data_IF_771061056266
#
_entry.id   IF_771061056266
#
_cell.length_a   1.000
_cell.length_b   1.000
_cell.length_c   1.000
_cell.angle_alpha   90.00
_cell.angle_beta   90.00
_cell.angle_gamma   90.00
#
_symmetry.space_group_name_H-M   'P 1'
#
loop_
_entity.id
_entity.type
_entity.pdbx_description
1 polymer ?
#
# COMPACT_ATOMS: atom_id res chain seq x y z
N UNK A 1 -8.31 -22.04 79.55
CA UNK A 1 -8.71 -20.80 78.89
C UNK A 1 -8.12 -20.75 76.97
N UNK A 2 -9.15 -20.78 76.49
CA UNK A 2 -8.14 -20.84 74.57
C UNK A 2 -8.74 -20.11 73.96
N UNK A 3 -7.74 -18.74 73.90
CA UNK A 3 -8.39 -17.60 72.91
C UNK A 3 -8.38 -18.03 71.64
N UNK A 4 -9.13 -18.26 70.80
CA UNK A 4 -9.60 -18.40 69.12
C UNK A 4 -9.28 -16.47 68.58
N UNK A 5 -8.33 -16.71 67.63
CA UNK A 5 -7.73 -15.31 66.94
C UNK A 5 -8.47 -15.92 65.60
N UNK A 6 -9.89 -14.99 65.51
CA UNK A 6 -10.22 -15.35 63.64
C UNK A 6 -9.66 -14.40 63.19
N UNK A 7 -8.62 -14.89 62.18
CA UNK A 7 -8.01 -13.90 60.91
C UNK A 7 -9.26 -13.79 59.80
N UNK A 8 -9.80 -12.56 60.22
CA UNK A 8 -10.35 -11.68 58.90
C UNK A 8 -9.64 -11.96 57.73
N UNK A 9 -10.11 -12.47 56.35
CA UNK A 9 -9.21 -12.47 55.06
C UNK A 9 -10.18 -10.85 54.46
N UNK A 10 -9.36 -9.83 54.23
CA UNK A 10 -9.91 -8.81 53.10
C UNK A 10 -9.88 -9.42 51.85
N UNK A 11 -11.19 -9.34 51.09
CA UNK A 11 -10.90 -9.87 49.62
C UNK A 11 -10.85 -8.53 49.27
N UNK A 12 -10.14 -8.13 48.43
CA UNK A 12 -9.10 -6.88 47.78
C UNK A 12 -9.87 -6.84 46.15
N UNK A 13 -11.17 -6.44 45.96
CA UNK A 13 -11.90 -6.46 44.36
C UNK A 13 -10.70 -5.65 43.79
N UNK A 14 -10.49 -5.92 42.92
CA UNK A 14 -9.70 -5.05 41.76
C UNK A 14 -10.93 -4.79 40.94
N UNK A 15 -11.34 -3.83 40.58
CA UNK A 15 -12.00 -2.83 39.91
C UNK A 15 -11.65 -2.30 38.90
N UNK A 16 -11.72 -3.44 37.66
CA UNK A 16 -11.05 -3.18 36.09
C UNK A 16 -11.65 -1.45 35.74
N UNK A 17 -10.80 -0.74 35.77
CA UNK A 17 -11.40 0.99 34.92
C UNK A 17 -11.95 0.38 33.89
N UNK A 18 -12.43 0.93 33.02
CA UNK A 18 -13.67 0.53 32.04
C UNK A 18 -12.13 0.88 31.04
N UNK A 19 -11.72 0.32 30.18
CA UNK A 19 -11.43 0.74 28.98
C UNK A 19 -11.76 2.18 28.24
N UNK A 20 -10.65 3.05 28.22
CA UNK A 20 -11.26 4.52 27.67
C UNK A 20 -11.71 4.41 26.15
N UNK A 21 -12.45 4.21 25.79
CA UNK A 21 -13.00 4.12 24.56
C UNK A 21 -11.78 4.90 23.27
N UNK A 22 -11.40 4.97 22.70
CA UNK A 22 -9.72 5.72 22.03
C UNK A 22 -10.46 6.93 21.13
N UNK A 23 -10.44 7.80 20.88
CA UNK A 23 -10.57 8.43 19.98
C UNK A 23 -10.92 8.50 18.47
N UNK A 24 -11.56 8.70 17.90
CA UNK A 24 -11.42 8.22 16.09
C UNK A 24 -10.16 8.99 15.36
N UNK A 25 -9.28 8.46 15.44
CA UNK A 25 -8.26 8.83 14.09
C UNK A 25 -8.92 9.85 13.19
N UNK A 26 -8.19 11.31 12.98
CA UNK A 26 -9.05 12.26 11.87
C UNK A 26 -7.51 12.31 11.06
N UNK A 27 -7.37 12.51 10.08
CA UNK A 27 -6.89 12.69 9.00
C UNK A 27 -7.46 13.46 7.91
N UNK A 28 -6.74 14.56 6.86
CA UNK A 28 -7.45 15.46 5.90
C UNK A 28 -6.89 15.07 4.48
N UNK A 29 -5.89 13.50 4.68
CA UNK A 29 -5.26 12.75 3.66
C UNK A 29 -5.40 11.75 3.65
N UNK A 30 -5.92 10.65 4.61
CA UNK A 30 -6.04 9.21 4.70
C UNK A 30 -7.73 8.99 5.65
N UNK A 31 -8.36 7.92 4.92
CA UNK A 31 -9.41 7.40 5.81
C UNK A 31 -9.39 6.30 5.90
N UNK A 32 -9.46 5.45 7.20
CA UNK A 32 -9.03 3.97 7.82
C UNK A 32 -10.20 3.62 8.17
N UNK A 33 -10.47 2.42 7.52
CA UNK A 33 -11.27 1.39 8.01
C UNK A 33 -11.19 0.23 8.82
N UNK A 34 -11.28 -0.41 10.10
CA UNK A 34 -11.09 -1.48 10.64
C UNK A 34 -12.22 -2.69 10.14
N UNK A 35 -11.81 -3.79 9.99
CA UNK A 35 -12.17 -4.98 9.85
C UNK A 35 -11.99 -5.89 10.28
N UNK A 36 -12.34 -7.14 10.99
CA UNK A 36 -11.91 -8.02 12.01
C UNK A 36 -11.47 -7.99 13.23
N UNK A 37 -10.90 -8.94 13.47
CA UNK A 37 -9.75 -9.48 14.89
C UNK A 37 -9.15 -10.03 14.74
N UNK A 38 -7.90 -9.70 15.60
CA UNK A 38 -6.74 -10.81 15.74
C UNK A 38 -5.40 -9.42 15.54
N UNK A 39 -4.02 -10.16 14.76
CA UNK A 39 -3.06 -8.86 14.53
C UNK A 39 -3.71 -8.71 13.88
N UNK A 40 -2.93 -6.90 14.08
CA UNK A 40 -2.61 -6.02 12.87
C UNK A 40 -2.84 -5.95 11.42
N UNK A 41 -3.46 -5.14 10.45
CA UNK A 41 -2.41 -5.51 9.04
C UNK A 41 -2.92 -4.47 8.34
N UNK A 42 -2.20 -3.39 8.43
CA UNK A 42 -2.61 -2.54 6.96
C UNK A 42 -2.56 -2.72 5.84
N UNK A 43 -3.88 -2.34 5.08
CA UNK A 43 -3.75 -2.89 3.96
C UNK A 43 -4.03 -1.55 3.13
N UNK A 44 -3.22 -0.73 1.74
CA UNK A 44 -2.97 0.72 0.97
C UNK A 44 -3.22 -0.39 -0.18
N UNK A 45 -4.08 0.26 -0.53
CA UNK A 45 -4.44 0.60 -2.24
C UNK A 45 -3.49 1.42 -2.91
N UNK A 46 -3.73 0.98 -4.49
CA UNK A 46 -2.53 1.74 -5.38
C UNK A 46 -3.22 3.14 -5.67
N UNK A 47 -2.47 3.79 -6.68
CA UNK A 47 -3.57 5.19 -7.40
C UNK A 47 -4.77 4.93 -7.79
N UNK A 48 -5.29 6.12 -7.61
CA UNK A 48 -6.62 5.77 -8.36
C UNK A 48 -7.10 4.41 -7.31
N UNK A 49 -7.33 3.89 -6.61
CA UNK A 49 -8.32 2.50 -6.06
C UNK A 49 -8.47 2.93 -4.88
N UNK A 50 -9.60 1.92 -4.25
CA UNK A 50 -10.14 2.24 -3.55
C UNK A 50 -9.82 0.59 -2.18
N UNK A 51 -10.34 0.93 -1.07
CA UNK A 51 -10.07 -0.47 -0.62
C UNK A 51 -10.65 -1.48 -0.93
N UNK A 52 -11.53 -1.25 -1.73
CA UNK A 52 -12.21 -3.16 -2.68
C UNK A 52 -11.15 -3.92 -3.00
N UNK A 53 -9.93 -3.15 -3.70
CA UNK A 53 -9.04 -4.38 -4.40
C UNK A 53 -8.32 -5.15 -2.77
N UNK A 54 -9.00 -4.99 -1.82
CA UNK A 54 -8.59 -5.96 -0.77
C UNK A 54 -9.67 -7.12 -0.38
N UNK A 55 -11.29 -6.73 -0.66
CA UNK A 55 -12.32 -7.28 -0.37
C UNK A 55 -11.56 -9.08 -0.32
N UNK A 56 -11.43 -9.84 -1.25
CA UNK A 56 -11.23 -11.20 -1.20
C UNK A 56 -10.07 -11.11 -0.40
N UNK A 57 -9.20 -10.42 -0.32
CA UNK A 57 -8.04 -10.86 1.30
C UNK A 57 -8.37 -10.64 2.33
N UNK A 58 -9.43 -10.07 2.50
CA UNK A 58 -9.82 -9.96 3.87
C UNK A 58 -10.58 -10.73 4.15
N UNK A 59 -10.93 -11.72 3.53
CA UNK A 59 -12.39 -12.33 3.11
C UNK A 59 -11.22 -14.14 3.15
N UNK A 60 -10.10 -14.28 2.94
CA UNK A 60 -9.23 -15.02 2.81
C UNK A 60 -8.93 -15.27 4.38
N UNK A 61 -8.64 -14.24 5.25
CA UNK A 61 -7.66 -14.22 6.07
C UNK A 61 -8.63 -13.65 7.41
N UNK A 62 -9.60 -14.33 7.92
CA UNK A 62 -10.42 -13.86 9.01
C UNK A 62 -9.94 -13.56 10.33
N UNK A 63 -9.12 -14.19 10.36
CA UNK A 63 -8.01 -14.11 11.97
C UNK A 63 -7.18 -12.91 12.11
N UNK A 64 -7.06 -11.75 11.41
CA UNK A 64 -6.62 -10.47 11.38
C UNK A 64 -7.99 -9.01 11.59
N UNK A 65 -6.97 -8.10 12.05
CA UNK A 65 -7.59 -7.23 11.96
C UNK A 65 -7.06 -6.35 11.03
N UNK A 66 -7.84 -6.01 9.92
CA UNK A 66 -7.81 -5.16 9.00
C UNK A 66 -7.86 -4.06 8.84
N UNK A 67 -6.62 -2.78 9.00
CA UNK A 67 -6.82 -1.52 8.87
C UNK A 67 -6.47 -0.98 6.84
N UNK A 68 -7.96 -1.20 6.42
CA UNK A 68 -8.31 -0.67 5.47
C UNK A 68 -7.91 0.82 4.89
N UNK A 69 -6.61 1.20 3.99
CA UNK A 69 -6.46 3.04 3.99
C UNK A 69 -7.00 3.19 2.66
N UNK A 70 -7.87 4.47 2.56
CA UNK A 70 -8.24 4.81 2.01
C UNK A 70 -7.69 6.13 1.52
N UNK A 71 -7.19 7.11 0.18
CA UNK A 71 -6.54 7.78 0.14
C UNK A 71 -7.84 8.79 -0.46
N UNK A 72 -7.87 9.98 0.35
CA UNK A 72 -8.62 11.33 -0.28
C UNK A 72 -8.10 11.49 -1.66
N UNK A 73 -9.21 12.23 -2.58
CA UNK A 73 -9.08 12.18 -3.57
C UNK A 73 -9.55 11.50 -4.58
N UNK A 74 -9.10 9.67 -4.08
CA UNK A 74 -9.29 8.95 -4.91
C UNK A 74 -10.17 7.64 -4.49
N UNK A 75 -10.82 7.45 -5.63
CA UNK A 75 -12.46 6.54 -5.96
C UNK A 75 -13.22 7.62 -5.13
N UNK A 76 -13.59 8.53 -5.33
CA UNK A 76 -14.75 9.40 -4.83
C UNK A 76 -15.02 9.64 -3.13
N UNK A 77 -13.64 9.57 -2.71
CA UNK A 77 -13.21 9.98 -1.26
C UNK A 77 -12.86 11.74 -1.82
N UNK A 78 -13.30 12.32 -0.50
CA UNK A 78 -13.10 14.00 -0.68
C UNK A 78 -11.52 14.43 -0.95
N UNK A 79 -11.34 15.50 -1.51
CA UNK A 79 -9.64 15.81 -1.97
C UNK A 79 -9.09 15.88 -0.60
N UNK A 80 -10.06 16.85 0.70
CA UNK A 80 -9.29 17.20 1.75
C UNK A 80 -8.03 17.46 1.53
N UNK A 81 -6.49 17.42 2.50
CA UNK A 81 -5.41 18.15 2.28
C UNK A 81 -4.54 17.49 0.99
N UNK A 82 -5.37 16.44 -0.04
CA UNK A 82 -4.39 16.71 -1.31
C UNK A 82 -4.47 17.65 -2.51
N UNK A 83 -4.94 19.03 -2.04
CA UNK A 83 -5.55 20.35 -3.03
C UNK A 83 -4.36 20.78 -3.69
N UNK A 84 -2.86 20.46 -3.11
CA UNK A 84 -1.62 20.78 -3.24
C UNK A 84 -0.31 20.12 -2.92
N UNK A 85 0.61 19.64 -3.93
CA UNK A 85 1.94 19.23 -3.55
C UNK A 85 2.10 17.74 -3.52
N UNK A 86 2.62 16.89 -2.73
CA UNK A 86 2.68 15.52 -2.77
C UNK A 86 1.50 14.63 -2.23
N UNK A 87 1.66 13.33 -3.10
CA UNK A 87 -0.04 12.95 -2.28
C UNK A 87 0.43 11.78 -1.83
N UNK A 88 1.47 11.15 -2.08
CA UNK A 88 1.93 9.33 -1.30
C UNK A 88 3.03 9.73 -0.01
N UNK A 89 3.75 10.94 -0.68
CA UNK A 89 4.61 10.69 1.07
C UNK A 89 4.18 11.44 1.88
N UNK A 90 3.18 12.53 1.88
CA UNK A 90 2.35 12.86 3.49
C UNK A 90 1.20 11.77 3.36
N UNK A 91 0.99 11.08 2.80
CA UNK A 91 -0.04 10.24 2.83
C UNK A 91 0.62 8.59 3.64
N UNK A 92 1.86 8.73 3.53
CA UNK A 92 2.81 7.66 4.25
C UNK A 92 3.30 8.11 5.68
N UNK A 93 3.59 9.64 5.61
CA UNK A 93 3.53 10.11 6.83
C UNK A 93 1.92 9.49 7.68
N UNK A 94 0.84 10.17 7.54
CA UNK A 94 -0.27 9.68 8.35
C UNK A 94 -0.31 8.71 8.44
N UNK A 95 -0.37 7.36 7.53
CA UNK A 95 -0.71 5.90 8.10
C UNK A 95 1.08 5.51 9.25
N UNK A 96 1.76 6.29 9.16
CA UNK A 96 2.51 6.07 10.40
C UNK A 96 2.08 6.75 11.69
N UNK A 97 1.59 7.69 11.12
CA UNK A 97 0.84 8.43 12.66
C UNK A 97 0.03 7.78 13.10
N UNK A 98 -0.83 6.73 12.18
CA UNK A 98 -2.33 6.06 12.52
C UNK A 98 -1.52 4.99 13.30
N UNK A 99 -0.75 4.47 12.54
CA UNK A 99 -0.34 3.23 13.75
C UNK A 99 0.03 3.75 14.59
N UNK A 100 0.65 4.84 15.18
CA UNK A 100 1.20 5.45 16.72
C UNK A 100 0.57 5.53 17.31
N UNK A 101 -0.91 6.92 16.89
CA UNK A 101 -1.75 6.78 17.49
C UNK A 101 -2.98 6.20 18.34
N UNK A 102 -2.86 5.01 16.96
CA UNK A 102 -3.72 3.96 17.42
C UNK A 102 -3.25 2.68 18.20
N UNK A 103 -2.02 2.83 18.53
CA UNK A 103 -1.04 1.92 19.04
C UNK A 103 -1.23 0.46 18.40
N UNK A 104 -1.02 0.33 17.61
CA UNK A 104 -0.67 -0.88 16.76
C UNK A 104 0.18 -1.37 17.28
N UNK A 105 0.10 -2.68 17.76
CA UNK A 105 1.88 -3.19 17.94
C UNK A 105 2.36 -4.15 16.88
N UNK A 106 3.10 -3.56 16.06
CA UNK A 106 3.92 -3.64 14.61
C UNK A 106 3.48 -3.84 13.88
N UNK A 107 2.24 -3.80 12.93
CA UNK A 107 0.91 -4.57 12.24
C UNK A 107 2.02 -4.60 10.73
N UNK A 108 1.59 -5.66 10.57
CA UNK A 108 2.36 -6.46 9.12
C UNK A 108 1.42 -5.41 8.15
N UNK A 109 2.20 -4.87 7.04
CA UNK A 109 1.77 -4.01 6.04
C UNK A 109 1.53 -4.49 4.48
N UNK A 110 0.79 -4.72 3.74
CA UNK A 110 0.48 -4.71 2.33
C UNK A 110 0.14 -3.47 2.22
N UNK A 111 1.24 -3.16 0.71
CA UNK A 111 0.85 -2.01 -0.34
C UNK A 111 1.04 -2.63 -1.54
N UNK A 112 0.28 -2.24 -2.72
CA UNK A 112 0.14 -2.31 -3.76
C UNK A 112 0.35 -1.19 -4.64
N UNK A 113 0.99 -1.14 -5.55
CA UNK A 113 1.52 -0.21 -6.25
C UNK A 113 1.67 1.15 -5.90
N UNK A 114 1.77 2.30 -5.99
CA UNK A 114 1.43 3.36 -4.96
C UNK A 114 1.49 2.89 -3.13
N UNK A 115 0.61 1.95 -3.41
CA UNK A 115 0.51 1.82 -1.96
C UNK A 115 1.70 0.94 -1.61
N UNK A 116 2.25 0.50 -2.14
CA UNK A 116 3.77 -0.41 -1.94
C UNK A 116 5.03 0.62 -1.89
N UNK A 117 4.59 1.83 -2.82
CA UNK A 117 5.54 3.07 -2.48
C UNK A 117 5.62 3.36 -0.98
N UNK A 118 4.02 3.45 -0.84
CA UNK A 118 4.04 4.49 0.60
C UNK A 118 4.31 3.15 2.04
N UNK A 119 4.17 1.84 1.50
CA UNK A 119 4.70 0.88 2.16
C UNK A 119 5.95 1.05 2.33
N UNK A 120 6.72 0.41 1.67
CA UNK A 120 8.70 1.09 1.53
C UNK A 120 8.37 2.23 2.48
N UNK A 121 8.14 3.74 1.95
CA UNK A 121 8.27 5.04 3.03
C UNK A 121 8.13 4.85 4.57
N UNK A 122 7.32 4.00 5.19
CA UNK A 122 6.91 4.00 6.26
C UNK A 122 7.55 2.97 7.05
N UNK A 123 7.73 2.02 6.23
CA UNK A 123 8.91 1.01 6.98
C UNK A 123 10.72 1.29 6.87
N UNK A 124 11.21 2.49 6.04
CA UNK A 124 12.29 2.95 5.59
C UNK A 124 12.45 3.81 6.86
N UNK A 125 11.21 5.23 7.22
CA UNK A 125 11.06 6.48 7.98
C UNK A 125 10.98 6.11 9.17
N UNK A 126 9.57 5.16 9.21
CA UNK A 126 9.64 4.75 10.92
C UNK A 126 9.58 2.90 10.83
N UNK A 127 10.79 2.78 11.11
CA UNK A 127 11.43 1.40 11.34
C UNK A 127 10.59 0.24 12.36
N UNK A 128 11.02 1.20 13.36
CA UNK A 128 9.90 0.91 14.50
C UNK A 128 8.61 0.52 14.40
N UNK A 129 7.79 1.15 13.46
CA UNK A 129 6.67 1.36 13.62
C UNK A 129 5.74 -0.12 12.52
N UNK A 130 7.06 -0.78 12.19
CA UNK A 130 5.65 -1.80 11.44
C UNK A 130 6.79 -3.44 11.90
N UNK A 131 5.92 -4.34 11.43
CA UNK A 131 7.04 -5.87 11.73
C UNK A 131 7.40 -6.25 10.28
N UNK A 132 6.89 -6.41 9.21
CA UNK A 132 6.65 -7.11 8.21
C UNK A 132 6.11 -6.43 7.11
N UNK A 133 6.39 -6.50 5.80
CA UNK A 133 5.88 -5.34 4.42
C UNK A 133 6.29 -6.42 3.37
N UNK A 134 4.46 -6.27 2.57
CA UNK A 134 4.72 -7.23 1.69
C UNK A 134 4.10 -5.94 0.62
N UNK A 135 5.35 -5.78 -0.92
CA UNK A 135 5.22 -4.77 -1.50
C UNK A 135 4.37 -5.96 -2.97
N UNK A 136 3.36 -5.44 -3.01
CA UNK A 136 3.02 -5.93 -4.85
C UNK A 136 3.05 -5.05 -5.48
N UNK A 137 3.68 -5.44 -6.66
CA UNK A 137 3.98 -4.88 -7.64
C UNK A 137 4.06 -3.52 -7.56
N UNK A 138 5.51 -3.36 -7.19
CA UNK A 138 6.53 -1.85 -7.31
C UNK A 138 7.31 -2.12 -6.76
N UNK A 139 8.06 -1.26 -7.64
CA UNK A 139 9.76 -0.73 -7.78
C UNK A 139 9.98 0.32 -6.71
N UNK A 140 11.36 0.21 -6.08
CA UNK A 140 11.58 1.58 -5.18
C UNK A 140 12.13 2.32 -5.84
N UNK A 141 12.05 2.71 -7.23
CA UNK A 141 12.16 3.66 -8.49
C UNK A 141 11.40 3.51 -9.60
N UNK A 142 10.23 3.39 -9.63
CA UNK A 142 9.22 3.32 -10.67
C UNK A 142 9.83 4.29 -11.95
N UNK A 143 10.29 5.38 -11.43
CA UNK A 143 10.67 6.33 -12.46
C UNK A 143 12.02 5.33 -13.44
N UNK A 144 12.79 4.72 -13.16
CA UNK A 144 13.57 3.60 -13.95
C UNK A 144 12.51 2.95 -15.05
N UNK A 145 11.43 3.22 -15.08
CA UNK A 145 10.84 2.53 -16.14
C UNK A 145 10.51 3.72 -17.49
N UNK A 146 10.62 4.90 -17.21
CA UNK A 146 10.40 5.72 -17.82
C UNK A 146 11.49 6.94 -18.35
N UNK A 147 12.85 6.40 -18.55
CA UNK A 147 13.84 6.69 -18.98
C UNK A 147 14.59 5.76 -19.32
N UNK A 148 16.12 6.01 -20.12
CA UNK A 148 17.33 5.19 -20.18
C UNK A 148 17.82 4.60 -18.72
N UNK A 149 18.76 3.83 -18.96
CA UNK A 149 19.34 3.33 -17.58
C UNK A 149 20.07 4.22 -17.44
N UNK A 150 19.95 4.57 -15.99
CA UNK A 150 20.64 5.36 -15.16
C UNK A 150 20.25 6.61 -15.00
N UNK A 151 18.58 6.93 -15.53
CA UNK A 151 17.92 8.46 -15.00
C UNK A 151 17.87 7.92 -13.55
N UNK A 152 17.70 9.17 -13.41
CA UNK A 152 17.44 9.76 -11.83
C UNK A 152 15.89 10.42 -11.84
N UNK A 153 15.93 10.79 -10.39
CA UNK A 153 14.29 11.93 -10.49
C UNK A 153 14.45 12.86 -11.05
N UNK A 154 15.87 13.57 -10.90
CA UNK A 154 16.17 14.94 -11.16
C UNK A 154 16.00 15.22 -13.37
N UNK A 155 16.52 13.86 -13.66
CA UNK A 155 16.54 13.93 -15.07
C UNK A 155 14.98 13.37 -15.74
N UNK A 156 14.03 12.94 -14.62
CA UNK A 156 12.92 13.05 -15.20
C UNK A 156 12.00 13.88 -14.61
N UNK A 157 12.36 14.88 -14.45
CA UNK A 157 11.54 16.06 -14.28
C UNK A 157 10.38 16.26 -15.01
N UNK A 158 11.48 16.51 -16.54
CA UNK A 158 10.55 17.14 -17.63
C UNK A 158 9.20 15.96 -18.43
N UNK A 159 9.43 14.59 -17.93
CA UNK A 159 9.13 13.45 -18.30
C UNK A 159 7.57 13.46 -17.19
N UNK A 160 7.79 13.66 -15.71
CA UNK A 160 7.16 13.49 -15.17
C UNK A 160 5.68 14.59 -14.93
N UNK A 161 6.36 16.09 -15.38
CA UNK A 161 5.42 17.36 -15.67
C UNK A 161 4.61 17.32 -16.69
N UNK A 162 5.14 16.23 -18.33
CA UNK A 162 4.44 16.44 -19.34
C UNK A 162 3.16 15.07 -19.05
N UNK A 163 3.32 14.81 -18.77
CA UNK A 163 2.74 13.57 -18.30
C UNK A 163 1.82 14.12 -17.36
N UNK A 164 2.24 14.91 -16.18
CA UNK A 164 0.94 15.49 -15.51
C UNK A 164 -0.02 16.14 -15.78
N UNK A 165 0.66 17.03 -17.13
CA UNK A 165 -0.20 18.29 -17.95
C UNK A 165 -1.27 17.38 -18.64
N UNK A 166 -0.66 16.23 -19.49
CA UNK A 166 -1.35 15.72 -19.97
C UNK A 166 -2.71 14.92 -19.18
N UNK A 167 -2.39 14.57 -18.12
CA UNK A 167 -3.52 13.81 -17.40
C UNK A 167 -4.68 15.09 -16.88
N UNK A 168 -4.30 16.19 -16.61
CA UNK A 168 -5.01 17.79 -16.16
C UNK A 168 -5.64 18.12 -17.47
N UNK A 169 -4.84 18.04 -18.64
CA UNK A 169 -5.95 18.94 -19.61
C UNK A 169 -6.34 17.68 -20.30
N UNK A 170 -6.41 16.65 -20.46
CA UNK A 170 -7.14 15.69 -20.97
C UNK A 170 -8.91 16.24 -20.72
N UNK A 171 -9.31 15.91 -21.87
CA UNK A 171 -10.92 16.57 -22.07
C UNK A 171 -11.80 14.72 -21.13
N UNK A 172 -13.39 15.14 -21.03
CA UNK A 172 -13.44 13.15 -20.39
C UNK A 172 -13.50 12.42 -21.07
N UNK A 173 -13.70 12.71 -22.54
CA UNK A 173 -13.32 11.42 -23.45
C UNK A 173 -12.29 10.80 -23.91
N UNK A 174 -11.04 11.68 -23.58
CA UNK A 174 -9.67 11.88 -23.43
C UNK A 174 -9.29 10.78 -22.27
N UNK A 175 -9.82 11.16 -21.36
CA UNK A 175 -9.99 10.43 -19.91
C UNK A 175 -10.11 9.19 -19.64
N UNK A 176 -11.45 9.03 -19.99
CA UNK A 176 -11.88 7.75 -20.03
C UNK A 176 -11.59 6.92 -21.19
N UNK A 177 -10.88 7.06 -22.45
CA UNK A 177 -9.73 6.58 -22.87
C UNK A 177 -8.74 6.18 -23.12
N UNK A 178 -8.06 7.03 -21.86
CA UNK A 178 -6.66 6.54 -21.44
C UNK A 178 -6.81 5.54 -19.94
N UNK A 179 -8.22 5.61 -19.06
CA UNK A 179 -8.38 4.85 -17.96
C UNK A 179 -8.63 3.68 -18.46
N UNK A 180 -9.20 3.59 -19.36
CA UNK A 180 -9.95 1.76 -20.23
C UNK A 180 -8.60 1.29 -20.67
N UNK A 181 -7.83 2.34 -21.70
CA UNK A 181 -6.49 1.45 -22.23
C UNK A 181 -5.62 0.71 -21.02
N UNK A 182 -5.37 1.75 -19.94
CA UNK A 182 -4.51 1.82 -18.55
C UNK A 182 -5.15 0.76 -18.26
N UNK A 183 -6.07 0.63 -17.24
CA UNK A 183 -7.10 -0.96 -16.92
C UNK A 183 -6.84 -2.26 -17.72
N UNK A 184 -7.19 -2.36 -19.18
CA UNK A 184 -7.10 -3.27 -19.82
C UNK A 184 -5.76 -4.06 -20.10
N UNK A 185 -4.55 -3.11 -19.60
CA UNK A 185 -3.13 -3.64 -19.95
C UNK A 185 -2.40 -3.74 -18.44
N UNK A 186 -3.21 -3.28 -17.20
CA UNK A 186 -2.70 -3.80 -15.85
C UNK A 186 -3.97 -4.90 -15.07
N UNK A 187 -4.73 -5.01 -15.85
CA UNK A 187 -5.83 -6.33 -15.20
C UNK A 187 -6.05 -7.34 -16.50
N UNK A 188 -5.78 -8.46 -16.07
CA UNK A 188 -5.76 -9.84 -16.95
C UNK A 188 -7.28 -10.50 -17.02
N UNK A 189 -7.10 -10.59 -16.32
CA UNK A 189 -8.89 -11.12 -15.85
C UNK A 189 -10.15 -9.77 -16.21
N UNK A 190 -10.65 -10.35 -17.27
CA UNK A 190 -11.68 -9.16 -17.80
C UNK A 190 -12.64 -8.44 -16.76
N UNK A 191 -13.60 -9.64 -16.23
CA UNK A 191 -14.59 -8.75 -14.67
C UNK A 191 -14.26 -8.66 -13.90
N UNK A 192 -12.80 -8.23 -13.71
CA UNK A 192 -12.52 -7.33 -12.43
C UNK A 192 -11.78 -6.20 -12.99
N UNK A 193 -11.73 -5.74 -14.01
CA UNK A 193 -11.72 -4.66 -14.86
C UNK A 193 -12.55 -3.15 -14.92
N UNK A 194 -14.25 -3.61 -14.31
CA UNK A 194 -15.10 -2.81 -14.13
C UNK A 194 -14.77 -1.87 -12.54
N UNK A 195 -14.49 -2.93 -11.76
CA UNK A 195 -14.31 -2.36 -10.20
C UNK A 195 -13.18 -1.25 -10.53
N UNK A 196 -12.07 -1.74 -10.99
CA UNK A 196 -10.80 -0.53 -10.81
C UNK A 196 -11.02 0.55 -11.85
N UNK A 197 -11.49 0.40 -12.76
CA UNK A 197 -11.99 1.43 -13.88
C UNK A 197 -13.13 2.54 -13.06
N UNK A 198 -13.99 1.91 -12.40
CA UNK A 198 -14.88 2.96 -11.35
C UNK A 198 -14.37 3.83 -10.73
N UNK A 199 -13.11 2.79 -9.76
CA UNK A 199 -12.62 3.63 -8.59
C UNK A 199 -11.82 4.78 -9.70
N UNK A 200 -11.12 4.32 -10.54
CA UNK A 200 -10.47 4.92 -11.35
C UNK A 200 -10.95 6.67 -11.67
N UNK A 201 -12.48 6.01 -12.24
CA UNK A 201 -13.10 7.52 -12.90
C UNK A 201 -13.63 8.25 -11.65
N UNK A 202 -13.80 8.06 -10.82
CA UNK A 202 -14.33 8.50 -9.50
C UNK A 202 -13.29 9.43 -8.83
N UNK A 203 -12.17 8.79 -9.11
CA UNK A 203 -11.01 9.80 -8.72
C UNK A 203 -10.85 11.45 -9.31
N UNK A 204 -10.42 12.16 -8.37
CA UNK A 204 -9.88 13.23 -8.77
C UNK A 204 -8.93 13.72 -9.45
N UNK A 205 -8.89 14.41 -10.56
CA UNK A 205 -7.95 13.95 -11.65
C UNK A 205 -6.48 14.85 -11.23
N UNK A 206 -6.58 15.72 -10.77
CA UNK A 206 -5.39 16.78 -10.35
C UNK A 206 -4.85 15.98 -9.24
N UNK A 207 -5.70 15.21 -8.24
CA UNK A 207 -4.67 14.40 -7.64
C UNK A 207 -4.16 13.29 -7.98
N UNK A 208 -4.91 12.61 -8.95
CA UNK A 208 -4.40 11.42 -9.52
C UNK A 208 -3.20 11.92 -10.63
N UNK A 209 -2.62 13.22 -11.02
CA UNK A 209 -2.15 13.22 -12.08
C UNK A 209 -0.74 13.69 -11.80
N UNK A 210 -1.14 14.63 -10.44
CA UNK A 210 0.25 15.09 -8.81
C UNK A 210 0.96 13.52 -8.58
N UNK A 211 0.06 12.56 -7.99
CA UNK A 211 0.26 11.91 -7.19
C UNK A 211 0.96 10.55 -8.03
N UNK A 212 0.63 10.56 -9.82
CA UNK A 212 1.45 10.04 -10.60
C UNK A 212 2.79 10.36 -10.90
N UNK A 213 2.77 11.59 -11.24
CA UNK A 213 4.17 12.37 -11.48
C UNK A 213 5.07 12.26 -10.13
N UNK A 214 4.45 12.06 -9.16
CA UNK A 214 5.20 12.10 -7.61
C UNK A 214 6.16 10.74 -7.99
N UNK A 215 5.09 9.63 -8.08
CA UNK A 215 5.81 8.11 -8.74
C UNK A 215 6.68 7.72 -9.18
N UNK A 216 6.83 8.81 -9.98
CA UNK A 216 7.88 8.60 -11.44
C UNK A 216 9.25 9.48 -10.28
N UNK A 217 9.06 10.48 -9.54
CA UNK A 217 10.19 11.10 -9.21
C UNK A 217 10.72 10.99 -7.94
N UNK A 218 9.91 9.68 -7.28
CA UNK A 218 9.93 8.94 -5.83
C UNK A 218 10.93 8.09 -6.01
N UNK A 219 12.60 8.10 -6.20
CA UNK A 219 13.23 7.26 -5.61
C UNK A 219 13.73 7.06 -4.27
N UNK A 220 13.10 5.19 -3.90
CA UNK A 220 13.67 4.85 -2.56
C UNK A 220 14.87 3.91 -2.19
N UNK A 221 15.25 3.84 -3.28
CA UNK A 221 16.51 3.08 -3.93
C UNK A 221 18.00 3.55 -2.15
N UNK A 222 18.03 4.50 -2.13
CA UNK A 222 18.82 5.03 -1.00
C UNK A 222 18.22 4.90 0.63
N UNK A 223 17.01 4.95 0.84
CA UNK A 223 16.04 4.55 2.03
C UNK A 223 16.05 3.36 2.30
N UNK A 224 15.86 2.19 1.22
CA UNK A 224 15.88 1.00 1.63
C UNK A 224 16.58 0.15 2.45
N UNK A 225 18.14 0.74 2.37
CA UNK A 225 18.75 0.26 4.15
C UNK A 225 18.75 0.62 5.20
N UNK A 226 17.58 1.32 5.39
CA UNK A 226 16.93 2.09 6.51
C UNK A 226 15.70 0.88 6.82
N UNK A 227 15.26 0.08 5.92
CA UNK A 227 14.15 -0.87 6.42
C UNK A 227 14.51 -2.22 7.16
N UNK A 228 14.65 -1.74 8.21
CA UNK A 228 14.83 -3.51 9.32
C UNK A 228 13.86 -4.09 9.34
N UNK A 229 12.30 -4.44 8.95
CA UNK A 229 11.34 -5.17 8.69
C UNK A 229 11.63 -5.84 7.89
N UNK A 230 11.55 -7.33 7.71
CA UNK A 230 11.32 -8.18 6.44
C UNK A 230 10.64 -7.71 5.52
N UNK A 231 10.98 -8.01 3.91
CA UNK A 231 10.38 -7.33 3.19
C UNK A 231 10.32 -8.39 2.32
N UNK A 232 8.79 -8.52 1.45
CA UNK A 232 8.76 -9.58 0.55
C UNK A 232 7.96 -8.24 -0.89
N UNK A 233 8.37 -8.78 -2.02
CA UNK A 233 8.24 -8.25 -2.76
C UNK A 233 7.67 -8.77 -4.00
N UNK A 234 6.21 -9.05 -4.59
CA UNK A 234 5.67 -10.21 -5.12
C UNK A 234 5.27 -9.00 -6.58
N UNK A 235 6.13 -9.66 -7.62
CA UNK A 235 6.12 -8.81 -8.69
C UNK A 235 5.57 -9.44 -10.15
N UNK A 236 5.29 -9.16 -11.35
CA UNK A 236 5.20 -9.40 -12.64
C UNK A 236 5.81 -8.76 -13.35
N UNK A 237 5.68 -9.55 -14.81
CA UNK A 237 6.50 -9.18 -16.39
C UNK A 237 4.85 -9.13 -17.03
N UNK A 238 4.01 -7.95 -17.16
CA UNK A 238 2.88 -7.35 -17.90
C UNK A 238 3.05 -8.36 -19.01
N UNK A 239 1.69 -8.83 -19.51
CA UNK A 239 1.98 -9.53 -20.95
C UNK A 239 2.55 -9.08 -21.97
N UNK A 240 2.25 -7.33 -22.05
CA UNK A 240 3.08 -6.72 -23.17
C UNK A 240 4.07 -6.30 -22.75
N UNK A 241 4.98 -6.45 -21.22
CA UNK A 241 6.59 -6.06 -21.44
C UNK A 241 7.57 -6.81 -22.65
N UNK A 242 7.63 -5.80 -23.49
CA UNK A 242 9.22 -6.29 -24.55
C UNK A 242 10.27 -6.88 -24.06
N UNK A 243 9.97 -7.71 -22.65
CA UNK A 243 10.95 -8.41 -21.88
C UNK A 243 10.82 -9.41 -21.46
N UNK A 244 12.52 -10.54 -21.09
CA UNK A 244 11.60 -11.94 -20.85
C UNK A 244 11.49 -11.95 -19.64
N UNK A 245 11.29 -13.20 -18.67
CA UNK A 245 11.01 -13.27 -17.31
C UNK A 245 12.14 -12.78 -17.04
N UNK A 246 13.21 -13.70 -17.16
CA UNK A 246 14.64 -13.61 -16.54
C UNK A 246 15.51 -12.17 -17.05
N UNK A 247 14.75 -11.12 -17.50
CA UNK A 247 15.17 -9.92 -17.65
C UNK A 247 14.29 -8.72 -16.52
N UNK A 248 13.54 -9.38 -16.42
CA UNK A 248 12.38 -8.80 -15.71
C UNK A 248 12.50 -8.94 -14.04
N UNK A 249 13.18 -9.88 -13.60
CA UNK A 249 13.73 -10.62 -12.71
C UNK A 249 15.31 -10.08 -12.16
N UNK A 250 16.03 -9.88 -12.70
CA UNK A 250 17.25 -9.07 -13.22
C UNK A 250 16.80 -7.83 -12.76
N UNK A 251 15.81 -7.07 -13.43
CA UNK A 251 15.62 -5.94 -13.58
C UNK A 251 14.96 -5.60 -11.85
N UNK A 252 14.70 -6.48 -11.50
CA UNK A 252 13.83 -6.18 -9.76
C UNK A 252 14.94 -6.17 -8.52
N UNK A 253 15.82 -7.65 -9.24
CA UNK A 253 17.06 -7.72 -8.34
C UNK A 253 18.20 -6.74 -8.36
N UNK A 254 18.36 -5.60 -9.14
CA UNK A 254 19.27 -4.49 -9.08
C UNK A 254 18.50 -3.16 -8.69
N UNK A 255 16.82 -3.52 -8.90
CA UNK A 255 16.56 -2.43 -8.36
C UNK A 255 16.52 -2.26 -6.42
N UNK A 256 16.51 -3.66 -6.17
CA UNK A 256 16.37 -3.80 -4.45
C UNK A 256 18.19 -4.15 -3.90
N UNK A 257 18.92 -3.92 -4.89
CA UNK A 257 20.49 -4.20 -4.57
C UNK A 257 21.08 -3.59 -2.95
N UNK A 258 20.63 -2.63 -2.69
CA UNK A 258 20.67 -2.06 -1.49
C UNK A 258 19.82 -2.67 0.07
N UNK A 259 18.78 -3.57 -0.52
CA UNK A 259 17.79 -3.88 0.68
C UNK A 259 18.41 -5.96 0.05
N UNK A 260 19.48 -6.61 0.04
CA UNK A 260 19.87 -8.30 -0.28
C UNK A 260 19.12 -8.86 0.25
N UNK A 261 18.36 -8.63 1.92
CA UNK A 261 17.37 -9.47 2.27
C UNK A 261 15.82 -9.84 2.22
N UNK A 262 15.59 -8.53 0.99
CA UNK A 262 14.25 -8.78 0.56
C UNK A 262 13.89 -9.98 -0.13
N UNK A 263 12.81 -10.72 -0.16
CA UNK A 263 12.50 -11.70 -0.71
C UNK A 263 11.94 -11.54 -2.22
N UNK A 264 11.92 -11.67 -3.13
CA UNK A 264 11.69 -11.20 -4.90
C UNK A 264 11.14 -12.34 -5.16
N UNK A 265 9.33 -12.36 -5.17
CA UNK A 265 9.15 -13.33 -5.95
C UNK A 265 7.74 -13.08 -7.20
N UNK A 266 8.72 -13.45 -8.75
CA UNK A 266 7.61 -13.02 -9.92
C UNK A 266 5.98 -14.28 -9.79
N UNK A 267 5.28 -13.73 -9.91
CA UNK A 267 3.74 -14.56 -10.47
C UNK A 267 3.54 -14.22 -11.39
N UNK A 268 3.76 -15.60 -12.05
CA UNK A 268 3.35 -16.08 -13.61
C UNK A 268 1.75 -15.57 -13.72
N UNK A 269 1.47 -15.66 -15.13
CA UNK A 269 0.23 -15.05 -15.17
C UNK A 269 -0.79 -14.23 -14.81
N UNK A 270 -0.38 -13.36 -14.50
CA UNK A 270 -0.50 -12.22 -13.86
C UNK A 270 -0.26 -10.80 -14.47
N UNK A 271 -1.00 -9.42 -14.66
CA UNK A 271 -0.52 -8.46 -14.73
C UNK A 271 -0.90 -7.74 -13.24
N UNK A 272 -0.23 -6.50 -13.76
CA UNK A 272 -0.54 -5.48 -12.53
C UNK A 272 -1.11 -5.94 -10.84
N UNK A 273 -2.68 -6.09 -11.18
CA UNK A 273 -3.33 -6.33 -10.44
C UNK A 273 -3.22 -8.01 -9.65
N UNK A 274 -2.45 -8.37 -8.87
CA UNK A 274 -2.36 -10.03 -9.06
C UNK A 274 -3.77 -10.76 -7.76
N UNK A 275 -3.63 -9.63 -7.01
CA UNK A 275 -5.43 -10.24 -5.97
C UNK A 275 -6.17 -10.06 -7.27
N UNK A 276 -6.46 -9.76 -8.06
CA UNK A 276 -7.56 -10.17 -9.22
C UNK A 276 -7.01 -11.52 -10.39
N UNK A 277 -6.07 -11.15 -10.74
CA UNK A 277 -5.36 -12.16 -12.03
C UNK A 277 -5.05 -13.71 -11.39
N UNK A 278 -4.32 -13.80 -9.96
CA UNK A 278 -4.41 -14.74 -9.45
C UNK A 278 -4.96 -14.81 -7.95
N UNK A 279 -5.95 -14.92 -7.68
CA UNK A 279 -6.46 -14.45 -6.26
C UNK A 279 -6.11 -15.73 -5.11
N UNK A 280 -6.01 -17.08 -5.80
CA UNK A 280 -5.23 -18.44 -4.77
C UNK A 280 -4.09 -18.14 -4.69
N UNK A 281 -3.14 -17.80 -5.79
CA UNK A 281 -1.73 -17.55 -5.66
C UNK A 281 -1.38 -16.57 -4.57
N UNK A 282 -2.00 -15.44 -5.11
CA UNK A 282 -1.97 -14.30 -3.99
C UNK A 282 -2.81 -14.53 -2.14
N UNK A 283 -3.57 -15.33 -2.05
CA UNK A 283 -4.16 -15.74 -0.82
C UNK A 283 -2.92 -16.66 -0.57
N UNK A 284 -2.51 -17.12 -0.99
CA UNK A 284 -1.25 -18.47 -0.79
C UNK A 284 0.09 -17.54 0.25
N UNK A 285 0.30 -16.54 -0.93
CA UNK A 285 1.71 -15.64 -0.66
C UNK A 285 0.85 -14.75 0.53
N UNK A 286 -0.15 -14.08 0.78
CA UNK A 286 -0.22 -13.63 1.71
C UNK A 286 -0.42 -14.66 3.21
N UNK A 287 -0.59 -16.04 3.19
CA UNK A 287 -0.91 -16.76 3.95
C UNK A 287 0.35 -16.81 4.52
N UNK A 288 1.55 -17.12 3.66
CA UNK A 288 3.08 -17.41 4.15
C UNK A 288 3.45 -16.27 4.53
N UNK A 289 3.02 -14.89 4.59
CA UNK A 289 3.70 -14.08 4.54
C UNK A 289 3.28 -13.30 6.09
N UNK A 290 1.79 -13.61 6.64
CA UNK A 290 1.48 -12.96 7.97
C UNK A 290 1.58 -14.07 9.18
N UNK A 291 1.76 -15.68 8.14
CA UNK A 291 2.32 -16.80 9.64
C UNK A 291 4.10 -16.40 9.77
N UNK A 292 4.86 -15.94 8.95
CA UNK A 292 6.50 -15.86 9.53
C UNK A 292 6.69 -14.42 10.53
#
# INVERSE_FOLDING_TARGET
MFRLLTLALAAVVAVAAPAQAKAPFKSDRIIVTTVGQGPDVVLIPGLSSSPKVWEQTVKDHPGYRFHLVQLNGFAGAPVGGATTGDVAAPAAEEIARYISEQHLKKPAVIGHSMGGTMAMMVAARHPDEVSKVMVVDMLPFMGAMFGPPGSTSESLKPTAERIRKSMVEANDAQRAAALNATIAGMIRTVDMRPLALADAQASDQDVSARAFAELILTDLRPELKSISAPLTVLFVRGNNAPVTDAQMEGFYKASFVSLPAATLKRIPDSDHFIMFDQPKVFADEVSAFLKN
#
